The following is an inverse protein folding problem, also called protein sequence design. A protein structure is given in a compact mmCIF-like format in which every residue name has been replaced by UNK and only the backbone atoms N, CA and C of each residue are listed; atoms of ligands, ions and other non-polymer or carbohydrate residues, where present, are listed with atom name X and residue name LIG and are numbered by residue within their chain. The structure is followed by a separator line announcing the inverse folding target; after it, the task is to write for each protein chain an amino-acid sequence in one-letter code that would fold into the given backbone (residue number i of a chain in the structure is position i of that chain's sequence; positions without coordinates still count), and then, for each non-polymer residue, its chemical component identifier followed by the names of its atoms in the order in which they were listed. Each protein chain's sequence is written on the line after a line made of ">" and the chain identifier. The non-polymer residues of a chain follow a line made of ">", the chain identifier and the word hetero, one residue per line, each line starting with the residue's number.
data_IF_479157783231
#
_entry.id   IF_479157783231
#
_cell.length_a   1.000
_cell.length_b   1.000
_cell.length_c   1.000
_cell.angle_alpha   90.00
_cell.angle_beta   90.00
_cell.angle_gamma   90.00
#
_symmetry.space_group_name_H-M   'P 1'
#
loop_
_entity.id
_entity.type
_entity.pdbx_description
1 polymer ?
#
# COMPACT_ATOMS: atom_id res chain seq x y z
N UNK A 1 10.96 19.60 20.80
CA UNK A 1 9.48 19.45 21.33
C UNK A 1 9.72 18.06 20.66
N UNK A 2 9.68 16.74 21.44
CA UNK A 2 9.97 15.11 21.12
C UNK A 2 8.75 14.65 20.71
N UNK A 3 8.67 14.35 19.02
CA UNK A 3 7.20 14.37 18.57
C UNK A 3 6.86 12.65 18.87
N UNK A 4 6.08 12.11 18.99
CA UNK A 4 5.75 10.88 18.16
C UNK A 4 6.28 10.65 17.15
N UNK A 5 6.26 10.69 16.37
CA UNK A 5 7.10 10.75 14.80
C UNK A 5 7.87 9.58 15.03
N UNK A 6 9.15 9.59 15.78
CA UNK A 6 10.00 8.49 16.19
C UNK A 6 9.30 7.15 16.68
N UNK A 7 8.57 7.17 17.12
CA UNK A 7 7.65 6.52 18.01
C UNK A 7 6.31 5.70 16.69
N UNK A 8 6.52 6.59 15.97
CA UNK A 8 5.59 5.99 14.96
C UNK A 8 6.20 5.56 13.45
N UNK A 9 7.63 5.85 13.70
CA UNK A 9 8.28 4.82 12.17
C UNK A 9 8.73 5.70 11.17
N UNK A 10 8.63 7.22 11.82
CA UNK A 10 9.30 8.31 10.91
C UNK A 10 10.28 9.36 11.99
N UNK A 11 11.37 9.77 10.40
CA UNK A 11 12.40 10.54 11.57
C UNK A 11 11.91 12.30 11.85
N UNK A 12 12.31 12.55 12.48
CA UNK A 12 12.34 14.09 12.84
C UNK A 12 12.31 15.13 11.65
N UNK A 13 12.86 14.73 10.31
CA UNK A 13 12.86 15.60 9.37
C UNK A 13 11.11 15.77 8.78
N UNK A 14 10.19 15.00 9.58
CA UNK A 14 8.46 15.11 9.08
C UNK A 14 8.39 16.21 9.87
N UNK A 15 9.16 16.85 10.80
CA UNK A 15 8.99 18.15 12.19
C UNK A 15 9.27 19.51 10.74
N UNK A 16 9.72 18.98 9.80
CA UNK A 16 10.22 20.35 9.14
C UNK A 16 9.24 20.47 7.51
N UNK A 17 8.55 19.14 7.46
CA UNK A 17 7.16 19.19 5.98
C UNK A 17 5.67 19.86 7.23
N UNK A 18 4.93 19.69 6.41
CA UNK A 18 3.66 20.49 6.93
C UNK A 18 2.79 19.02 7.10
N UNK A 19 3.50 17.97 7.23
CA UNK A 19 2.95 17.02 8.21
C UNK A 19 2.21 16.79 9.14
N UNK A 20 1.24 16.21 9.45
CA UNK A 20 0.83 16.35 10.64
C UNK A 20 0.29 14.49 11.17
N UNK A 21 0.38 14.31 12.35
CA UNK A 21 -0.01 12.68 13.01
C UNK A 21 -0.50 12.87 13.52
N UNK A 22 -1.68 12.26 14.16
CA UNK A 22 -2.96 12.52 15.51
C UNK A 22 -3.26 10.57 15.75
N UNK A 23 -1.94 10.21 16.16
CA UNK A 23 -2.02 8.45 16.37
C UNK A 23 -3.75 8.69 17.01
N UNK A 24 -4.10 7.34 16.44
CA UNK A 24 -5.13 6.11 16.55
C UNK A 24 -6.50 7.77 15.78
N UNK A 25 -5.89 8.72 15.17
CA UNK A 25 -7.32 9.49 14.67
C UNK A 25 -6.89 9.49 13.03
N UNK A 26 -6.45 10.42 13.18
CA UNK A 26 -5.86 10.86 11.63
C UNK A 26 -4.30 11.32 11.17
N UNK A 27 -4.19 11.17 9.96
CA UNK A 27 -2.77 11.91 9.70
C UNK A 27 -2.77 13.14 8.05
N UNK A 28 -2.12 13.50 8.31
CA UNK A 28 -2.22 14.36 6.77
C UNK A 28 -0.52 14.25 6.51
N UNK A 29 -0.06 14.06 5.86
CA UNK A 29 0.70 13.65 4.98
C UNK A 29 1.55 14.28 3.70
N UNK A 30 2.45 15.42 3.60
CA UNK A 30 2.98 15.83 2.69
C UNK A 30 3.66 15.34 2.07
N UNK A 31 3.71 15.03 0.25
CA UNK A 31 4.60 14.52 -0.59
C UNK A 31 5.89 14.18 -0.36
N UNK A 32 6.19 15.66 0.29
CA UNK A 32 7.73 15.95 0.56
C UNK A 32 8.52 15.06 1.71
N UNK A 33 7.60 15.07 2.56
CA UNK A 33 7.98 14.46 3.64
C UNK A 33 7.95 12.94 3.89
N UNK A 34 7.38 12.06 2.92
CA UNK A 34 7.27 10.95 2.56
C UNK A 34 8.50 10.01 2.49
N UNK A 35 8.64 9.36 3.45
CA UNK A 35 9.45 8.25 3.47
C UNK A 35 9.97 7.15 2.87
N UNK A 36 10.70 6.63 2.06
CA UNK A 36 10.80 5.51 1.53
C UNK A 36 11.46 3.75 2.15
N UNK A 37 10.48 3.23 1.80
CA UNK A 37 11.16 2.15 2.51
C UNK A 37 11.18 0.93 1.17
N UNK A 38 12.09 0.20 1.86
CA UNK A 38 11.94 -1.52 1.10
C UNK A 38 11.40 -2.09 1.68
N UNK A 39 9.87 -2.88 1.29
CA UNK A 39 9.30 -3.91 1.79
C UNK A 39 10.01 -5.06 1.01
N UNK A 40 9.76 -6.53 2.34
CA UNK A 40 10.23 -7.55 1.77
C UNK A 40 9.19 -8.41 0.99
N UNK A 41 9.09 -8.80 -0.29
CA UNK A 41 8.59 -9.04 -1.61
C UNK A 41 8.21 -8.32 -2.35
N UNK A 42 8.77 -7.32 -2.56
CA UNK A 42 8.61 -5.76 -3.48
C UNK A 42 9.90 -5.92 -4.37
N UNK A 43 10.10 -6.54 -5.68
CA UNK A 43 11.03 -6.08 -6.67
C UNK A 43 10.99 -4.93 -7.12
N UNK A 44 12.32 -4.45 -7.42
CA UNK A 44 12.76 -2.77 -8.11
C UNK A 44 11.13 -1.75 -8.36
N UNK A 45 10.47 -1.91 -6.56
CA UNK A 45 9.78 -0.63 -6.42
C UNK A 45 10.14 0.12 -5.16
N UNK A 46 9.92 0.99 -5.14
CA UNK A 46 9.87 1.92 -3.86
C UNK A 46 8.89 2.15 -2.96
N UNK A 47 8.90 2.11 -1.63
CA UNK A 47 7.23 1.85 -1.10
C UNK A 47 7.28 2.78 -0.03
N UNK A 48 6.07 3.68 0.19
CA UNK A 48 6.11 4.31 1.13
C UNK A 48 4.55 3.87 1.68
N UNK A 49 4.84 4.18 3.13
CA UNK A 49 4.07 3.36 4.00
C UNK A 49 3.57 4.73 4.36
N UNK A 50 1.79 4.81 4.56
CA UNK A 50 0.87 6.11 4.32
C UNK A 50 0.45 5.89 6.07
N UNK A 51 0.17 4.98 6.12
CA UNK A 51 -0.94 4.03 7.40
C UNK A 51 -0.47 2.94 7.60
N UNK A 52 -0.41 2.55 8.97
CA UNK A 52 0.42 1.24 9.61
C UNK A 52 -0.57 1.09 10.78
N UNK A 53 -0.49 -0.51 11.52
CA UNK A 53 -1.26 -0.44 12.91
C UNK A 53 -0.21 0.39 14.22
N UNK A 54 1.42 0.67 13.48
CA UNK A 54 2.39 1.46 14.16
C UNK A 54 1.35 2.75 14.66
N UNK A 55 0.59 3.17 13.76
CA UNK A 55 0.30 4.49 13.83
C UNK A 55 -1.22 4.54 14.12
N UNK A 56 -1.82 3.43 14.87
CA UNK A 56 -3.02 3.28 15.49
C UNK A 56 -4.24 2.85 14.06
N UNK A 57 -3.77 2.44 13.27
CA UNK A 57 -4.54 2.24 11.82
C UNK A 57 -5.02 0.85 11.96
N UNK A 58 -6.41 0.41 11.60
CA UNK A 58 -6.62 -0.99 11.60
C UNK A 58 -6.66 -1.77 10.26
N UNK A 59 -5.23 -0.67 9.58
CA UNK A 59 -4.97 -1.33 7.94
C UNK A 59 -3.71 -0.88 7.78
N UNK A 60 -2.86 -1.46 6.99
CA UNK A 60 -2.15 -0.78 6.32
C UNK A 60 -2.34 -0.21 4.75
N UNK A 61 -1.43 0.88 4.73
CA UNK A 61 -1.49 1.48 2.92
C UNK A 61 -0.38 1.98 2.80
N UNK A 62 0.22 1.72 1.59
CA UNK A 62 1.29 2.24 0.57
C UNK A 62 1.12 3.20 -0.62
N UNK A 63 2.13 3.77 -0.75
CA UNK A 63 2.27 4.21 -2.35
C UNK A 63 3.73 3.23 -2.64
N UNK A 64 3.01 3.02 -3.83
CA UNK A 64 4.35 2.01 -4.56
C UNK A 64 4.94 2.32 -5.76
N UNK A 65 5.79 2.78 -6.13
CA UNK A 65 6.54 3.12 -7.52
C UNK A 65 7.15 1.59 -7.64
N UNK A 66 6.07 1.24 -9.05
CA UNK A 66 7.01 0.39 -9.88
C UNK A 66 7.96 0.52 -10.76
N UNK A 67 9.07 0.59 -10.56
CA UNK A 67 10.22 0.61 -11.56
C UNK A 67 9.96 -0.54 -13.07
N UNK A 68 10.77 -0.52 -14.15
CA UNK A 68 10.54 -1.64 -14.67
C UNK A 68 11.39 -2.95 -14.37
N UNK A 69 10.69 -4.02 -14.72
CA UNK A 69 10.93 -5.15 -13.84
C UNK A 69 10.45 -5.21 -12.47
N UNK A 70 9.76 -4.74 -11.80
CA UNK A 70 9.30 -4.48 -10.85
C UNK A 70 7.96 -5.03 -10.08
N UNK A 71 7.69 -5.86 -8.86
CA UNK A 71 6.61 -6.87 -9.23
C UNK A 71 6.34 -7.52 -7.68
N UNK A 72 5.54 -8.14 -7.21
CA UNK A 72 5.43 -8.32 -5.82
C UNK A 72 4.85 -9.76 -6.05
N UNK A 73 5.08 -11.29 -5.93
CA UNK A 73 4.34 -12.38 -6.52
C UNK A 73 3.56 -12.53 -5.19
N UNK A 74 3.68 -11.91 -3.66
CA UNK A 74 2.49 -12.07 -3.11
C UNK A 74 2.12 -11.02 -2.72
N UNK A 75 1.01 -10.42 -1.80
CA UNK A 75 0.51 -9.73 -1.36
C UNK A 75 -0.80 -10.02 -0.97
N UNK A 76 -1.30 -10.05 0.47
CA UNK A 76 -2.28 -10.10 1.36
C UNK A 76 -2.48 -11.73 1.35
N UNK A 77 -4.02 -12.37 1.27
CA UNK A 77 -4.34 -13.67 1.82
C UNK A 77 -3.86 -14.37 3.53
N UNK A 78 -4.44 -15.22 3.89
CA UNK A 78 -4.50 -15.98 5.04
C UNK A 78 -5.11 -14.77 5.64
N UNK A 79 -6.17 -14.07 5.34
CA UNK A 79 -7.13 -13.57 6.21
C UNK A 79 -6.74 -12.05 6.12
N UNK A 80 -6.11 -12.12 5.20
CA UNK A 80 -5.61 -10.35 4.57
C UNK A 80 -6.53 -10.17 3.30
N UNK A 81 -7.20 -9.12 3.14
CA UNK A 81 -8.29 -8.94 1.88
C UNK A 81 -7.21 -7.43 1.35
N UNK A 82 -6.94 -7.94 -0.01
CA UNK A 82 -5.76 -6.13 -1.11
C UNK A 82 -6.96 -5.61 -1.36
N UNK A 83 -6.72 -4.45 -1.84
CA UNK A 83 -6.96 -3.61 -2.58
C UNK A 83 -6.31 -2.79 -3.28
N UNK A 84 -5.72 -2.42 -4.77
CA UNK A 84 -4.88 -1.77 -5.21
C UNK A 84 -5.24 -1.01 -6.51
N UNK A 85 -5.02 0.07 -6.10
CA UNK A 85 -5.37 1.03 -7.47
C UNK A 85 -4.10 1.76 -8.39
N UNK A 86 -4.60 2.01 -9.52
CA UNK A 86 -3.44 2.53 -10.37
C UNK A 86 -3.33 4.05 -10.43
N UNK A 87 -2.69 4.28 -9.98
CA UNK A 87 -2.26 5.88 -9.45
C UNK A 87 -1.88 6.67 -11.18
N UNK A 88 -0.66 5.97 -11.73
CA UNK A 88 0.13 6.26 -12.94
C UNK A 88 0.55 4.92 -13.30
N UNK A 89 0.94 4.60 -14.94
CA UNK A 89 1.64 3.99 -15.61
C UNK A 89 0.63 2.57 -15.70
N UNK A 90 1.37 1.33 -15.82
CA UNK A 90 0.50 0.21 -16.26
C UNK A 90 1.04 -1.32 -15.33
N UNK A 91 0.51 -1.75 -14.64
CA UNK A 91 0.78 -3.24 -14.21
C UNK A 91 -0.18 -4.06 -14.37
N UNK A 92 0.07 -5.75 -14.99
CA UNK A 92 -0.95 -6.90 -14.72
C UNK A 92 -0.81 -7.00 -13.00
N UNK A 93 -1.76 -6.97 -12.90
CA UNK A 93 -2.19 -7.77 -11.11
C UNK A 93 -3.19 -9.17 -11.60
N UNK A 94 -2.52 -10.41 -10.72
CA UNK A 94 -3.93 -11.35 -10.97
C UNK A 94 -3.77 -12.04 -9.22
N UNK A 95 -4.63 -13.03 -9.21
CA UNK A 95 -4.90 -14.35 -8.37
C UNK A 95 -5.17 -15.35 -8.45
N UNK A 96 -5.61 -16.27 -8.43
CA UNK A 96 -5.96 -17.69 -8.50
C UNK A 96 -7.15 -17.39 -9.02
N UNK A 97 -8.43 -16.67 -9.10
CA UNK A 97 -9.51 -16.71 -10.27
C UNK A 97 -9.42 -15.66 -10.81
N UNK A 98 -8.50 -14.38 -11.14
CA UNK A 98 -8.53 -13.62 -12.31
C UNK A 98 -7.46 -12.77 -12.66
N UNK A 99 -7.23 -12.40 -13.75
CA UNK A 99 -6.09 -11.69 -14.09
C UNK A 99 -6.39 -10.51 -15.16
N UNK A 100 -5.94 -9.56 -15.04
CA UNK A 100 -6.31 -8.21 -15.31
C UNK A 100 -5.02 -7.12 -15.67
N UNK A 101 -4.73 -6.46 -16.21
CA UNK A 101 -4.15 -5.65 -17.37
C UNK A 101 -4.65 -4.15 -16.61
N UNK A 102 -4.16 -3.44 -15.85
CA UNK A 102 -4.50 -2.15 -15.44
C UNK A 102 -3.90 -1.07 -15.78
N UNK A 103 -3.96 -0.24 -15.90
CA UNK A 103 -3.59 1.41 -16.40
C UNK A 103 -4.60 2.39 -15.51
N UNK A 104 -3.75 3.64 -15.82
CA UNK A 104 -4.60 4.40 -14.86
C UNK A 104 -5.51 4.70 -14.65
N UNK A 105 -6.52 5.03 -13.17
CA UNK A 105 -7.65 4.55 -12.45
C UNK A 105 -7.99 3.33 -12.89
N UNK A 106 -7.34 2.26 -13.19
CA UNK A 106 -7.69 0.29 -12.76
C UNK A 106 -7.85 0.38 -11.55
N UNK A 107 -8.29 -0.75 -10.68
CA UNK A 107 -8.17 -1.33 -9.69
C UNK A 107 -8.18 -2.43 -9.51
N UNK A 108 -7.76 -2.99 -8.38
CA UNK A 108 -7.98 -5.21 -8.53
C UNK A 108 -8.70 -5.57 -7.07
N UNK A 109 -9.23 -5.74 -6.83
CA UNK A 109 -9.49 -6.03 -5.08
C UNK A 109 -8.99 -7.72 -5.02
N UNK A 110 -8.53 -8.49 -4.08
CA UNK A 110 -8.43 -9.63 -4.01
C UNK A 110 -9.08 -10.16 -2.54
N UNK A 111 -9.69 -10.74 -2.11
CA UNK A 111 -10.46 -11.30 -0.70
C UNK A 111 -9.39 -11.78 -0.29
N UNK A 112 -9.74 -11.97 1.16
CA UNK A 112 -8.69 -12.31 2.22
C UNK A 112 -8.09 -13.84 2.21
N UNK A 113 -8.67 -14.68 1.49
CA UNK A 113 -7.88 -16.02 1.22
C UNK A 113 -7.73 -16.20 0.00
N UNK A 114 -7.13 -14.60 -1.06
CA UNK A 114 -6.68 -15.10 -2.12
C UNK A 114 -5.28 -14.23 -2.50
N UNK A 115 -4.37 -14.41 -1.84
CA UNK A 115 -3.19 -13.40 -2.12
C UNK A 115 -3.04 -12.99 -3.60
N UNK A 116 -2.46 -12.01 -3.95
CA UNK A 116 -2.68 -11.10 -5.49
C UNK A 116 -1.12 -11.34 -5.59
N UNK A 117 -0.64 -11.46 -7.22
CA UNK A 117 0.38 -10.71 -7.46
C UNK A 117 0.55 -9.89 -8.21
N UNK A 118 1.22 -8.93 -8.76
CA UNK A 118 1.73 -7.95 -10.09
C UNK A 118 3.13 -7.79 -10.38
N UNK A 119 2.98 -7.27 -11.97
CA UNK A 119 4.18 -6.80 -12.46
C UNK A 119 3.84 -5.87 -13.23
N UNK A 120 4.83 -5.13 -13.11
CA UNK A 120 5.16 -3.72 -13.89
C UNK A 120 4.75 -4.19 -15.66
N UNK A 121 4.38 -3.82 -15.93
CA UNK A 121 4.06 -3.68 -17.88
C UNK A 121 4.37 -1.83 -18.12
N UNK A 122 4.34 -2.23 -19.70
CA UNK A 122 4.73 -0.51 -20.56
C UNK A 122 5.60 -0.30 -20.15
N UNK A 123 5.36 1.17 -20.48
CA UNK A 123 6.87 1.76 -20.84
C UNK A 123 7.31 2.86 -19.12
N UNK A 124 8.50 3.32 -18.62
CA UNK A 124 8.41 4.52 -17.50
C UNK A 124 7.64 3.88 -16.04
N UNK A 125 8.17 4.00 -14.75
CA UNK A 125 7.51 3.66 -13.23
C UNK A 125 5.96 3.80 -13.39
N UNK A 126 5.35 2.93 -12.81
CA UNK A 126 4.02 2.96 -12.96
C UNK A 126 3.50 3.18 -10.79
N UNK A 127 3.05 4.05 -10.23
CA UNK A 127 2.73 4.47 -8.89
C UNK A 127 1.37 3.47 -8.65
N UNK A 128 1.21 2.66 -7.65
CA UNK A 128 -0.22 2.05 -6.80
C UNK A 128 -0.13 2.31 -5.61
N UNK A 129 -1.35 2.70 -5.36
CA UNK A 129 -1.58 2.39 -3.78
C UNK A 129 -2.41 1.38 -3.45
N UNK A 130 -1.74 0.72 -2.45
CA UNK A 130 -2.51 -0.62 -2.13
C UNK A 130 -2.86 -0.11 -0.77
N UNK A 131 -3.89 -0.99 -0.37
CA UNK A 131 -4.44 -0.87 0.73
C UNK A 131 -4.77 -2.47 1.67
N UNK A 132 -4.28 -2.98 2.72
CA UNK A 132 -4.45 -4.29 3.44
C UNK A 132 -4.85 -4.09 4.53
N UNK A 133 -6.02 -5.27 4.45
CA UNK A 133 -6.56 -4.98 6.07
C UNK A 133 -6.94 -6.67 6.39
N UNK A 134 -6.79 -6.77 7.58
CA UNK A 134 -7.29 -8.48 8.17
C UNK A 134 -8.83 -8.50 7.69
N UNK A 135 -9.36 -9.00 6.97
CA UNK A 135 -10.97 -9.59 6.98
C UNK A 135 -11.65 -9.82 8.48
N UNK A 136 -12.75 -8.64 8.49
CA UNK A 136 -13.69 -9.26 9.55
C UNK A 136 -14.87 -9.62 8.96
N UNK A 137 -15.78 -10.50 9.06
CA UNK A 137 -17.23 -11.00 8.85
C UNK A 137 -17.70 -10.01 8.93
N UNK A 138 -19.21 -9.69 8.86
CA UNK A 138 -20.23 -8.76 9.38
C UNK A 138 -20.89 -9.69 9.39
N UNK A 139 -21.35 -9.58 10.83
CA UNK A 139 -22.50 -10.49 12.06
C UNK A 139 -23.89 -10.29 11.31
N UNK A 140 -24.22 -11.63 10.42
CA UNK A 140 -25.36 -11.56 9.68
C UNK A 140 -25.54 -11.47 8.35
N UNK A 141 -24.35 -11.22 7.48
CA UNK A 141 -23.85 -11.08 6.46
C UNK A 141 -23.05 -12.38 5.50
N UNK A 142 -23.78 -12.64 4.25
CA UNK A 142 -22.35 -13.47 4.12
C UNK A 142 -21.24 -12.97 3.39
N UNK A 143 -20.12 -13.38 3.40
CA UNK A 143 -19.12 -12.47 3.03
C UNK A 143 -18.55 -12.98 1.45
#
# INVERSE_FOLDING_TARGET
>A
MGYLNNQLGYRDQLLETRSVIKKDNWVLLEPDGLVKNAIPGYVNCDTTILGSPAMGASFADYIVTVHEGGKNDSIGGDGIETFLYVVDGAVTVKNADAEAALTKGGYFYSPAELPLSFAHSGEGDAKLYVYRRRYEPLEGYAA
#
